data_IF_006487834569
#
_entry.id   IF_006487834569
#
_cell.length_a   1.000
_cell.length_b   1.000
_cell.length_c   1.000
_cell.angle_alpha   90.00
_cell.angle_beta   90.00
_cell.angle_gamma   90.00
#
_symmetry.space_group_name_H-M   'P 1'
#
loop_
_entity.id
_entity.type
_entity.pdbx_description
1 polymer ?
#
# COMPACT_ATOMS: atom_id res chain seq x y z
N UNK A 1 -13.01 -4.96 -24.87
CA UNK A 1 -11.64 -5.92 -24.79
C UNK A 1 -10.37 -5.01 -24.91
N UNK A 2 -9.45 -5.38 -24.49
CA UNK A 2 -8.39 -4.71 -24.55
C UNK A 2 -7.81 -5.45 -26.09
N UNK A 3 -8.04 -4.99 -27.45
CA UNK A 3 -7.43 -5.72 -28.43
C UNK A 3 -6.64 -5.42 -29.12
N UNK A 4 -5.27 -5.51 -28.44
CA UNK A 4 -3.89 -4.91 -29.09
C UNK A 4 -3.25 -6.01 -28.69
N UNK A 5 -2.34 -7.46 -29.50
CA UNK A 5 -1.53 -8.03 -29.31
C UNK A 5 -0.41 -7.39 -29.24
N UNK A 6 0.12 -7.67 -28.31
CA UNK A 6 1.63 -7.97 -27.98
C UNK A 6 2.17 -8.77 -28.24
N UNK A 7 3.35 -8.76 -28.53
CA UNK A 7 4.84 -9.52 -29.09
C UNK A 7 5.36 -9.88 -27.65
N UNK A 8 5.67 -11.07 -27.12
CA UNK A 8 6.00 -11.88 -25.16
C UNK A 8 6.71 -10.91 -24.80
N UNK A 9 8.14 -10.02 -25.98
CA UNK A 9 9.45 -9.53 -25.35
C UNK A 9 8.90 -7.91 -25.80
N UNK A 10 7.82 -7.72 -26.03
CA UNK A 10 7.12 -6.04 -26.30
C UNK A 10 6.30 -5.55 -25.04
N UNK A 11 6.31 -6.29 -24.26
CA UNK A 11 5.26 -6.14 -23.42
C UNK A 11 6.07 -6.06 -21.92
N UNK A 12 6.41 -4.81 -21.88
CA UNK A 12 7.45 -5.01 -20.87
C UNK A 12 7.07 -4.01 -19.79
N UNK A 13 7.44 -4.03 -18.60
CA UNK A 13 7.26 -2.93 -17.70
C UNK A 13 7.70 -1.52 -17.64
N UNK A 14 7.00 -0.33 -17.59
CA UNK A 14 7.13 0.67 -17.11
C UNK A 14 8.41 1.33 -16.65
N UNK A 15 8.48 0.89 -14.84
CA UNK A 15 9.12 0.70 -14.26
C UNK A 15 10.71 -0.06 -13.69
N UNK A 16 10.26 -1.06 -14.34
CA UNK A 16 12.09 -1.93 -14.20
C UNK A 16 12.07 -2.36 -15.77
N UNK A 17 11.67 -2.10 -16.67
CA UNK A 17 11.83 -2.54 -18.33
C UNK A 17 12.02 -4.44 -18.33
N UNK A 18 11.04 -4.99 -17.23
CA UNK A 18 11.53 -6.24 -17.18
C UNK A 18 9.74 -6.88 -18.44
N UNK A 19 9.78 -8.05 -18.63
CA UNK A 19 9.17 -8.79 -19.47
C UNK A 19 8.17 -8.60 -18.22
N UNK A 20 6.80 -8.40 -18.57
CA UNK A 20 5.14 -8.62 -18.07
C UNK A 20 4.65 -9.99 -18.40
N UNK A 21 4.36 -11.12 -18.01
CA UNK A 21 3.57 -12.33 -17.92
C UNK A 21 2.15 -11.47 -18.20
N UNK A 22 1.75 -11.84 -19.74
CA UNK A 22 0.50 -11.63 -20.03
C UNK A 22 -0.49 -12.57 -19.49
N UNK A 23 -0.41 -13.60 -19.08
CA UNK A 23 -1.42 -14.45 -18.43
C UNK A 23 -1.70 -14.39 -16.50
N UNK A 24 -0.42 -13.36 -16.37
CA UNK A 24 -0.84 -12.68 -15.02
C UNK A 24 -1.43 -11.50 -14.96
N UNK A 25 -1.72 -11.13 -13.57
CA UNK A 25 -2.21 -9.84 -13.29
C UNK A 25 -1.40 -8.77 -13.43
N UNK A 26 -1.60 -7.76 -13.89
CA UNK A 26 -0.98 -6.37 -14.16
C UNK A 26 -1.58 -5.36 -13.88
N UNK A 27 -0.59 -3.73 -13.72
CA UNK A 27 -1.40 -2.78 -13.80
C UNK A 27 -1.25 -1.40 -15.21
N UNK A 28 -1.83 -0.44 -15.03
CA UNK A 28 -1.53 0.54 -15.92
C UNK A 28 -1.17 1.65 -15.58
N UNK A 29 -0.07 2.69 -16.11
CA UNK A 29 -0.94 4.48 -15.62
C UNK A 29 -0.93 4.68 -17.03
N UNK A 30 -1.49 5.81 -16.97
CA UNK A 30 -1.48 7.05 -18.12
C UNK A 30 -0.77 8.19 -17.74
N UNK A 31 0.01 8.42 -19.45
CA UNK A 31 1.17 9.24 -19.54
C UNK A 31 0.55 9.90 -19.63
N UNK A 32 1.21 11.85 -19.54
CA UNK A 32 0.57 13.18 -20.12
C UNK A 32 0.28 12.88 -21.38
N UNK A 33 0.41 12.47 -23.01
CA UNK A 33 -0.21 12.05 -23.71
C UNK A 33 -1.43 10.97 -23.92
N UNK A 34 -2.16 10.71 -22.45
CA UNK A 34 -2.71 9.87 -22.67
C UNK A 34 -2.71 8.35 -22.80
N UNK A 35 -1.21 7.88 -23.12
CA UNK A 35 -0.97 6.63 -23.78
C UNK A 35 -1.34 5.85 -22.18
N UNK A 36 -1.70 4.28 -22.57
CA UNK A 36 -1.49 3.39 -21.10
C UNK A 36 -0.31 3.13 -21.04
N UNK A 37 0.72 2.76 -20.05
CA UNK A 37 1.86 2.11 -19.97
C UNK A 37 1.64 1.41 -18.95
N UNK A 38 2.40 -0.35 -19.45
CA UNK A 38 1.81 -1.39 -18.10
C UNK A 38 3.13 -1.28 -16.91
N UNK A 39 2.69 -1.67 -16.25
CA UNK A 39 3.44 -1.59 -15.10
C UNK A 39 3.12 -3.05 -14.30
N UNK A 40 4.16 -3.79 -13.69
CA UNK A 40 3.87 -5.10 -12.56
C UNK A 40 3.28 -4.50 -11.18
N UNK A 41 2.36 -5.00 -10.85
CA UNK A 41 1.46 -4.89 -9.61
C UNK A 41 2.50 -4.38 -8.52
N UNK A 42 3.59 -4.94 -8.21
CA UNK A 42 4.42 -4.29 -7.63
C UNK A 42 4.99 -3.23 -7.80
N UNK A 43 5.61 -2.80 -9.33
CA UNK A 43 5.64 -1.66 -9.52
C UNK A 43 5.07 -0.30 -9.53
N UNK A 44 3.55 -0.83 -10.12
CA UNK A 44 2.61 0.26 -9.47
C UNK A 44 2.64 0.65 -8.48
N UNK A 45 2.36 -0.88 -7.29
CA UNK A 45 2.41 -0.11 -5.59
C UNK A 45 4.03 0.34 -4.82
N UNK A 46 4.65 0.38 -5.70
CA UNK A 46 6.17 1.16 -5.05
C UNK A 46 5.70 2.53 -5.48
N UNK A 47 5.30 2.84 -6.94
CA UNK A 47 5.10 4.30 -7.52
C UNK A 47 4.09 4.95 -7.16
N UNK A 48 3.06 4.08 -6.87
CA UNK A 48 1.80 5.18 -6.66
C UNK A 48 0.66 4.30 -5.50
N UNK A 49 1.45 3.65 -4.83
CA UNK A 49 0.89 2.53 -3.66
C UNK A 49 0.03 3.50 -2.42
N UNK A 50 -0.64 3.17 -1.78
CA UNK A 50 -1.06 3.93 -0.04
C UNK A 50 0.03 3.16 0.77
N UNK A 51 0.89 3.90 1.22
CA UNK A 51 1.89 3.75 2.18
C UNK A 51 1.09 3.52 3.79
N UNK A 52 1.48 2.63 4.35
CA UNK A 52 0.63 1.73 5.38
C UNK A 52 1.03 2.89 6.64
N UNK A 53 0.26 3.66 7.65
CA UNK A 53 1.06 4.09 8.22
C UNK A 53 1.55 3.45 9.66
N UNK A 54 1.22 2.50 9.64
CA UNK A 54 1.85 1.37 10.97
C UNK A 54 3.49 0.99 10.31
N UNK A 55 3.06 0.84 9.23
CA UNK A 55 4.44 -0.90 8.80
C UNK A 55 5.02 0.36 7.39
N UNK A 56 5.08 1.12 6.97
CA UNK A 56 5.33 2.17 6.00
C UNK A 56 5.56 1.04 4.66
N UNK A 57 5.20 0.19 4.57
CA UNK A 57 4.73 -0.84 3.54
C UNK A 57 3.53 -0.28 2.65
N UNK A 58 4.19 -0.54 1.04
CA UNK A 58 2.65 -0.08 0.55
C UNK A 58 1.48 -0.90 0.51
N UNK A 59 0.52 -0.59 0.95
CA UNK A 59 -0.92 -1.48 1.16
C UNK A 59 -1.17 -2.52 -0.63
N UNK A 60 -1.18 -3.52 -0.48
CA UNK A 60 -1.69 -4.22 -1.67
C UNK A 60 -2.73 -4.55 -1.82
N UNK A 61 -2.99 -4.13 -3.66
CA UNK A 61 -3.93 -4.53 -4.25
C UNK A 61 -4.76 -5.76 -4.16
N UNK A 62 -6.10 -5.55 -3.69
CA UNK A 62 -7.10 -6.80 -4.15
C UNK A 62 -6.38 -7.86 -5.66
N UNK A 63 -7.59 -8.78 -5.37
CA UNK A 63 -7.51 -9.30 -6.84
C UNK A 63 -8.29 -8.41 -8.12
N UNK A 64 -9.80 -7.54 -7.07
CA UNK A 64 -10.10 -6.96 -8.52
C UNK A 64 -9.77 -5.67 -8.66
N UNK A 65 -8.53 -5.40 -8.22
CA UNK A 65 -7.78 -4.17 -8.30
C UNK A 65 -8.02 -2.79 -7.41
N UNK A 66 -9.03 -3.57 -6.67
CA UNK A 66 -8.93 -1.98 -5.41
C UNK A 66 -8.55 -2.06 -3.78
N UNK A 67 -7.59 -1.18 -3.78
CA UNK A 67 -6.90 -1.43 -2.29
C UNK A 67 -8.10 -1.28 -1.38
N UNK A 68 -8.00 -2.22 -0.05
CA UNK A 68 -8.66 -2.08 1.01
C UNK A 68 -7.53 -1.90 2.03
N UNK A 69 -8.24 -0.96 3.31
CA UNK A 69 -7.24 -0.59 4.05
C UNK A 69 -8.40 -0.18 5.28
N UNK A 70 -7.88 -0.15 6.46
CA UNK A 70 -8.55 0.16 7.64
C UNK A 70 -8.28 1.64 8.32
N UNK A 71 -9.00 2.36 8.57
CA UNK A 71 -8.41 4.18 9.37
C UNK A 71 -9.04 3.72 10.60
N UNK A 72 -8.53 4.67 11.45
CA UNK A 72 -8.99 5.10 12.73
C UNK A 72 -10.17 6.26 12.56
N UNK A 73 -11.24 5.99 13.39
CA UNK A 73 -12.66 7.25 13.21
C UNK A 73 -11.58 8.60 13.43
N UNK A 74 -11.01 8.89 13.65
CA UNK A 74 -10.75 10.44 13.91
C UNK A 74 -9.49 10.45 13.05
N UNK A 75 -8.90 9.68 12.53
CA UNK A 75 -7.32 10.13 11.47
C UNK A 75 -7.47 9.46 10.37
N UNK A 76 -8.57 10.45 9.55
CA UNK A 76 -9.06 10.04 7.92
C UNK A 76 -7.41 9.79 7.45
N UNK A 77 -6.29 10.40 7.79
CA UNK A 77 -5.13 10.53 6.67
C UNK A 77 -4.53 9.01 6.71
N UNK A 78 -4.20 8.49 7.98
CA UNK A 78 -3.98 7.27 8.32
C UNK A 78 -4.49 6.20 8.18
N UNK A 79 -3.79 4.97 6.66
CA UNK A 79 -4.64 4.18 6.26
C UNK A 79 -3.50 3.61 6.73
N UNK A 80 -3.89 1.96 7.06
CA UNK A 80 -3.51 1.04 7.72
C UNK A 80 -3.68 -0.90 6.66
N UNK A 81 -2.74 -0.88 6.25
CA UNK A 81 -2.73 -2.18 5.70
C UNK A 81 -3.79 -2.95 6.87
N UNK A 82 -4.43 -4.19 6.09
CA UNK A 82 -5.38 -5.19 7.12
C UNK A 82 -4.86 -5.97 8.23
N UNK A 83 -3.17 -6.33 7.35
CA UNK A 83 -2.38 -7.04 8.41
C UNK A 83 -2.71 -6.81 9.56
N UNK A 84 -2.41 -5.03 10.29
CA UNK A 84 -2.75 -4.39 11.38
C UNK A 84 -4.24 -4.56 11.93
N UNK A 85 -5.22 -4.80 11.39
CA UNK A 85 -6.43 -4.86 11.72
C UNK A 85 -6.46 -6.18 12.63
N UNK A 86 -5.52 -7.51 11.59
CA UNK A 86 -5.62 -8.68 12.56
C UNK A 86 -4.74 -8.76 13.88
N UNK A 87 -3.42 -8.28 13.76
CA UNK A 87 -2.76 -8.15 15.00
C UNK A 87 -2.40 -6.42 14.46
N UNK A 88 -2.99 -5.91 15.71
CA UNK A 88 -3.25 -4.52 16.41
C UNK A 88 -1.95 -4.01 16.38
N UNK A 89 -0.88 -5.11 17.12
CA UNK A 89 0.08 -4.42 18.09
C UNK A 89 -0.29 -3.35 19.02
N UNK A 90 0.67 -2.26 19.44
CA UNK A 90 0.66 -1.42 20.71
C UNK A 90 -0.21 -0.57 19.97
N UNK A 91 -1.14 0.36 20.53
CA UNK A 91 -1.94 1.54 20.50
C UNK A 91 -1.94 2.69 21.99
N UNK A 92 -2.28 3.73 21.07
CA UNK A 92 -1.75 4.54 22.06
C UNK A 92 -2.96 4.61 23.32
N UNK A 93 -3.13 4.43 24.42
CA UNK A 93 -4.01 4.30 25.67
C UNK A 93 -5.08 5.17 25.50
N UNK A 94 -4.70 6.60 25.33
CA UNK A 94 -5.52 7.94 25.41
C UNK A 94 -6.43 7.75 24.28
N UNK A 95 -6.21 8.00 22.91
CA UNK A 95 -6.81 7.84 21.10
C UNK A 95 -6.96 6.79 20.55
N UNK A 96 -6.36 5.57 21.08
CA UNK A 96 -6.22 4.23 20.35
C UNK A 96 -5.41 4.16 19.51
N UNK A 97 -5.14 5.40 18.79
CA UNK A 97 -3.77 5.50 17.42
C UNK A 97 -3.12 4.00 17.25
N UNK A 98 -2.62 3.36 16.05
CA UNK A 98 -1.90 2.29 16.14
C UNK A 98 -0.52 3.39 16.45
N UNK A 99 0.78 2.20 17.08
CA UNK A 99 1.82 2.76 16.92
C UNK A 99 2.64 2.59 15.62
N UNK A 100 3.19 3.46 14.97
CA UNK A 100 3.82 3.56 13.44
C UNK A 100 5.14 2.81 14.09
N UNK A 101 5.88 1.42 13.11
CA UNK A 101 7.14 1.17 13.18
C UNK A 101 8.26 2.24 13.01
N UNK A 102 9.24 1.89 13.70
CA UNK A 102 10.38 3.15 13.60
C UNK A 102 9.87 4.66 14.38
N UNK A 103 8.71 5.30 14.89
CA UNK A 103 8.35 6.00 15.39
C UNK A 103 7.52 5.95 16.64
N UNK A 104 8.33 5.04 17.76
CA UNK A 104 7.09 4.56 18.72
C UNK A 104 6.53 5.48 19.78
N UNK A 105 5.71 5.32 20.52
CA UNK A 105 5.07 5.96 21.19
C UNK A 105 6.08 6.09 22.33
N UNK A 106 5.72 7.17 23.20
CA UNK A 106 6.51 7.12 24.69
C UNK A 106 5.79 6.03 25.31
N UNK A 107 6.58 5.49 26.25
CA UNK A 107 6.17 4.93 27.44
C UNK A 107 5.52 5.68 28.46
N UNK A 108 4.39 5.06 29.41
CA UNK A 108 4.69 6.12 30.32
C UNK A 108 4.92 5.14 31.80
N UNK A 109 5.98 4.25 31.45
CA UNK A 109 6.57 3.46 32.82
C UNK A 109 5.63 2.91 33.86
N UNK A 110 4.29 2.67 33.38
CA UNK A 110 3.26 1.68 33.93
C UNK A 110 3.15 0.54 32.74
N UNK A 111 2.49 -0.68 33.74
CA UNK A 111 1.76 -1.79 32.65
C UNK A 111 1.68 -1.73 31.24
N UNK A 112 2.58 -1.60 30.84
CA UNK A 112 2.48 -1.92 28.74
C UNK A 112 1.91 -0.41 28.69
N UNK A 113 1.43 0.41 29.30
CA UNK A 113 0.70 1.63 28.85
C UNK A 113 1.86 3.08 27.91
N UNK A 114 1.02 3.06 27.05
CA UNK A 114 2.12 4.13 25.80
C UNK A 114 1.32 5.54 25.34
N UNK A 115 1.22 6.47 24.89
CA UNK A 115 0.77 7.71 24.36
C UNK A 115 1.65 8.17 22.91
N UNK A 116 0.28 8.52 22.12
CA UNK A 116 1.76 9.04 20.75
C UNK A 116 1.65 10.31 21.05
N UNK A 117 3.27 10.80 20.62
CA UNK A 117 3.64 12.37 20.45
C UNK A 117 2.52 12.52 18.92
N UNK A 118 1.62 14.02 19.57
CA UNK A 118 0.77 14.85 19.03
C UNK A 118 1.71 15.00 17.37
#
# INVERSE_FOLDING_TARGET
TLDKKYHPDCFKCMGCHEIIDPSGPFAFTVGDDGERHPLHRKCYAELFGIKCAVCKESIPTGPDGKVSYVKHPFFDTEQMCPKHAKNPGRRCTGCHRFEPIGNGFADLGDAGRCVCLS
#
